data_IF_966480103217
#
_entry.id   IF_966480103217
#
_cell.length_a   1.000
_cell.length_b   1.000
_cell.length_c   1.000
_cell.angle_alpha   90.00
_cell.angle_beta   90.00
_cell.angle_gamma   90.00
#
_symmetry.space_group_name_H-M   'P 1'
#
loop_
_entity.id
_entity.type
_entity.pdbx_description
1 polymer ?
#
# COMPACT_ATOMS: atom_id res chain seq x y z
N UNK A 1 -7.61 4.31 -35.76
CA UNK A 1 -8.28 3.62 -34.79
C UNK A 1 -6.62 3.44 -33.74
N UNK A 2 -6.87 4.31 -33.08
CA UNK A 2 -5.78 4.40 -31.94
C UNK A 2 -5.97 3.64 -31.09
N UNK A 3 -4.91 2.70 -30.62
CA UNK A 3 -5.26 1.90 -29.68
C UNK A 3 -4.63 2.65 -28.37
N UNK A 4 -5.63 2.73 -27.85
CA UNK A 4 -5.11 3.23 -26.22
C UNK A 4 -4.10 2.29 -25.79
N UNK A 5 -3.10 2.61 -25.06
CA UNK A 5 -2.31 1.60 -24.05
C UNK A 5 -3.62 0.94 -23.11
N UNK A 6 -3.39 -0.46 -23.42
CA UNK A 6 -4.05 -1.18 -22.24
C UNK A 6 -2.99 -0.95 -21.02
N UNK A 7 -3.48 -0.06 -19.83
CA UNK A 7 -3.28 0.08 -18.71
C UNK A 7 -3.70 -1.44 -18.29
N UNK A 8 -2.56 -2.27 -18.27
CA UNK A 8 -2.88 -3.51 -17.24
C UNK A 8 -2.81 -2.58 -16.28
N UNK A 9 -3.41 -2.54 -15.46
CA UNK A 9 -4.67 -2.08 -14.27
C UNK A 9 -3.28 -2.42 -12.93
N UNK A 10 -2.04 -1.90 -12.75
CA UNK A 10 -1.33 -1.62 -12.02
C UNK A 10 -2.04 -1.25 -10.35
N UNK A 11 -2.13 -2.61 -9.52
CA UNK A 11 -3.05 -2.08 -8.49
C UNK A 11 -2.09 -2.54 -7.17
N UNK A 12 -2.25 -2.07 -5.95
CA UNK A 12 -1.86 -2.69 -4.77
C UNK A 12 -2.61 -4.13 -4.51
N UNK A 13 -1.74 -5.26 -4.03
CA UNK A 13 -2.16 -6.58 -3.53
C UNK A 13 -2.10 -6.51 -2.36
N UNK A 14 -1.33 -6.17 -1.39
CA UNK A 14 -0.52 -6.05 0.16
C UNK A 14 -0.02 -4.98 0.61
N UNK A 15 -0.38 -4.64 1.37
CA UNK A 15 0.32 -3.92 2.50
C UNK A 15 1.03 -4.20 3.84
N UNK A 16 2.30 -4.25 3.80
CA UNK A 16 2.76 -5.10 5.50
C UNK A 16 3.25 -3.43 6.30
N UNK A 17 2.60 -3.98 7.35
CA UNK A 17 3.62 -2.75 8.11
C UNK A 17 3.70 -3.31 9.76
N UNK A 18 4.97 -2.37 9.82
CA UNK A 18 5.63 -2.26 10.94
C UNK A 18 5.93 -1.82 11.94
N UNK A 19 5.29 -1.96 12.90
CA UNK A 19 4.57 -0.86 14.04
C UNK A 19 5.89 -0.17 14.85
N UNK A 20 6.68 -1.26 15.12
CA UNK A 20 8.13 -1.01 15.72
C UNK A 20 9.40 0.22 14.98
N UNK A 21 9.50 -0.49 13.47
CA UNK A 21 9.96 0.01 12.84
C UNK A 21 9.71 1.51 12.20
N UNK A 22 8.32 1.79 12.36
CA UNK A 22 7.15 2.98 11.51
C UNK A 22 7.13 2.59 10.17
N UNK A 23 7.31 1.28 9.32
CA UNK A 23 7.46 0.97 8.11
C UNK A 23 6.43 0.88 7.53
N UNK A 24 6.00 0.84 6.12
CA UNK A 24 5.46 0.40 5.13
C UNK A 24 6.36 -0.32 4.10
N UNK A 25 5.12 -1.48 3.79
CA UNK A 25 5.87 -2.19 2.72
C UNK A 25 4.63 -1.96 1.68
N UNK A 26 4.72 -2.06 0.60
CA UNK A 26 3.28 -1.69 -0.24
C UNK A 26 3.33 -2.82 -1.88
N UNK A 27 3.34 -3.49 -1.86
CA UNK A 27 3.24 -4.52 -2.91
C UNK A 27 2.63 -4.34 -3.55
N UNK A 28 2.61 -4.33 -5.32
CA UNK A 28 1.89 -3.90 -6.32
C UNK A 28 1.50 -5.57 -7.02
N UNK A 29 0.45 -6.00 -8.06
CA UNK A 29 0.34 -7.10 -8.82
C UNK A 29 1.36 -7.36 -10.20
N UNK A 30 2.04 -6.42 -9.99
CA UNK A 30 3.55 -6.31 -11.00
C UNK A 30 4.49 -7.05 -10.53
N UNK A 31 4.60 -7.16 -9.52
CA UNK A 31 5.48 -7.74 -8.39
C UNK A 31 6.35 -6.68 -7.86
N UNK A 32 6.34 -4.77 -7.87
CA UNK A 32 6.32 -4.10 -7.27
C UNK A 32 6.85 -3.73 -5.92
N UNK A 33 7.32 -3.50 -5.56
CA UNK A 33 7.39 -3.46 -3.62
C UNK A 33 8.01 -2.13 -3.79
N UNK A 34 7.29 -1.18 -2.61
CA UNK A 34 7.52 0.04 -2.50
C UNK A 34 7.83 0.11 -0.72
N UNK A 35 8.62 1.14 -0.20
CA UNK A 35 9.01 0.87 1.02
C UNK A 35 9.14 2.52 1.57
N UNK A 36 8.01 3.08 2.58
CA UNK A 36 8.15 3.94 3.16
C UNK A 36 8.13 3.80 4.99
N UNK A 37 9.42 4.68 4.41
CA UNK A 37 9.96 4.54 6.51
C UNK A 37 9.22 5.85 6.70
N UNK A 38 8.84 6.01 7.85
CA UNK A 38 7.95 7.31 8.85
C UNK A 38 9.07 7.66 9.66
N UNK A 39 9.58 8.77 9.57
CA UNK A 39 10.49 9.11 10.70
C UNK A 39 9.64 9.54 12.20
N UNK A 40 8.88 10.38 12.02
CA UNK A 40 8.04 10.54 12.84
C UNK A 40 6.58 9.79 13.63
N UNK A 41 6.36 9.68 14.62
CA UNK A 41 4.77 9.09 15.09
C UNK A 41 3.55 9.02 14.29
N UNK A 42 3.55 11.23 13.78
CA UNK A 42 2.31 11.87 13.56
C UNK A 42 2.23 11.21 12.24
N UNK A 43 3.60 11.00 11.48
CA UNK A 43 3.09 10.43 10.06
C UNK A 43 2.89 9.24 9.73
N UNK A 44 3.49 8.39 11.12
CA UNK A 44 2.88 7.15 10.56
C UNK A 44 1.74 7.28 11.02
N UNK A 45 1.13 7.55 12.34
CA UNK A 45 -0.41 7.40 12.57
C UNK A 45 -1.38 7.97 11.76
N UNK A 46 -0.45 8.97 10.35
CA UNK A 46 -1.28 9.60 9.44
C UNK A 46 -1.43 8.42 8.48
N UNK A 47 -0.47 7.38 8.05
CA UNK A 47 -0.54 7.02 6.65
C UNK A 47 -0.98 5.59 7.46
N UNK A 48 -0.94 5.08 8.93
CA UNK A 48 -1.51 3.87 9.15
C UNK A 48 -3.16 4.13 8.84
N UNK A 49 -3.69 5.43 9.46
CA UNK A 49 -5.20 5.38 8.80
C UNK A 49 -6.01 5.54 7.50
N UNK A 50 -4.85 5.59 6.23
CA UNK A 50 -5.36 5.48 5.16
C UNK A 50 -5.10 4.49 4.38
N UNK A 51 -4.39 3.46 5.28
CA UNK A 51 -3.94 1.85 5.33
C UNK A 51 -5.27 1.36 5.72
N UNK A 52 -6.04 1.58 6.37
CA UNK A 52 -6.89 0.88 6.79
C UNK A 52 -8.07 1.12 6.24
N UNK A 53 -8.08 2.34 5.56
CA UNK A 53 -9.43 2.59 4.89
C UNK A 53 -9.28 2.19 3.37
N UNK A 54 -7.85 1.66 2.96
CA UNK A 54 -7.62 1.01 1.79
C UNK A 54 -8.51 -0.68 1.83
N UNK A 55 -8.40 -1.33 3.19
CA UNK A 55 -9.38 -2.51 3.21
C UNK A 55 -10.68 -2.38 3.33
N UNK A 56 -11.10 -0.86 3.18
CA UNK A 56 -12.87 -0.73 3.45
C UNK A 56 -13.36 -0.48 1.85
N UNK A 57 -12.30 0.56 0.96
CA UNK A 57 -12.42 0.52 -0.30
C UNK A 57 -12.29 -0.85 -1.17
N UNK A 58 -11.61 -1.53 -1.04
CA UNK A 58 -11.68 -2.94 -1.64
C UNK A 58 -10.54 -3.67 -0.52
N UNK A 59 -12.05 -5.11 -0.95
CA UNK A 59 -11.64 -5.94 0.17
C UNK A 59 -10.57 -7.18 -0.10
N UNK A 60 -9.81 -7.20 -1.81
CA UNK A 60 -9.25 -7.66 -1.94
C UNK A 60 -7.91 -7.32 -1.30
N UNK A 61 -7.54 -6.22 -1.17
CA UNK A 61 -6.20 -5.62 -0.48
C UNK A 61 -6.11 -6.19 0.99
N UNK A 62 -5.13 -6.51 0.97
CA UNK A 62 -4.34 -7.77 2.28
C UNK A 62 -3.36 -6.58 3.12
N UNK A 63 -4.09 -6.33 4.81
CA UNK A 63 -3.36 -5.34 5.20
C UNK A 63 -3.00 -6.44 6.39
N UNK A 64 -1.59 -6.42 6.41
CA UNK A 64 -0.55 -7.38 7.53
C UNK A 64 0.25 -6.73 8.68
N UNK A 65 -0.03 -6.97 9.96
CA UNK A 65 0.83 -6.47 10.90
C UNK A 65 2.42 -7.11 10.88
N UNK A 66 3.52 -6.81 10.94
CA UNK A 66 4.33 -7.85 11.03
C UNK A 66 5.95 -7.13 11.98
#
# INVERSE_FOLDING_TARGET
>A
MESFPKFQDEYVDRVEISLTKRLFKIFGSDGHVQELLCDTSDQFMKVLEVSKMAEEIDSEIKVVYV
#
